data_IF_917575915615
#
_entry.id   IF_917575915615
#
_cell.length_a   1.000
_cell.length_b   1.000
_cell.length_c   1.000
_cell.angle_alpha   90.00
_cell.angle_beta   90.00
_cell.angle_gamma   90.00
#
_symmetry.space_group_name_H-M   'P 1'
#
loop_
_entity.id
_entity.type
_entity.pdbx_description
1 polymer ?
#
# COMPACT_ATOMS: atom_id res chain seq x y z
N UNK A 1 -13.92 -20.63 -7.84
CA UNK A 1 -14.24 -20.46 -6.39
C UNK A 1 -15.30 -19.11 -6.29
N UNK A 2 -15.96 -19.48 -4.83
CA UNK A 2 -16.82 -18.12 -4.25
C UNK A 2 -15.90 -17.34 -4.45
N UNK A 3 -16.12 -16.03 -4.62
CA UNK A 3 -15.63 -14.65 -3.90
C UNK A 3 -15.79 -14.92 -2.57
N UNK A 4 -14.63 -15.07 -1.83
CA UNK A 4 -14.56 -14.46 -0.11
C UNK A 4 -15.61 -13.45 -0.63
N UNK A 5 -16.36 -13.44 0.73
CA UNK A 5 -17.66 -12.33 1.16
C UNK A 5 -16.35 -10.84 1.76
N UNK A 6 -15.08 -11.13 2.31
CA UNK A 6 -14.10 -9.94 2.05
C UNK A 6 -13.52 -9.46 1.35
N UNK A 7 -13.49 -10.10 0.22
CA UNK A 7 -13.00 -9.58 -1.27
C UNK A 7 -14.50 -8.94 -1.73
N UNK A 8 -15.58 -9.55 -1.63
CA UNK A 8 -16.70 -8.75 -2.27
C UNK A 8 -17.21 -7.64 -1.83
N UNK A 9 -16.55 -7.44 -0.36
CA UNK A 9 -17.02 -5.98 0.29
C UNK A 9 -16.03 -5.26 -0.07
N UNK A 10 -14.75 -5.40 0.51
CA UNK A 10 -13.52 -4.62 -1.11
C UNK A 10 -14.32 -3.67 -1.71
N UNK A 11 -14.89 -5.06 -2.99
CA UNK A 11 -15.32 -4.22 -4.00
C UNK A 11 -16.53 -3.72 -4.01
N UNK A 12 -17.61 -4.02 -3.00
CA UNK A 12 -18.47 -3.27 -3.12
C UNK A 12 -18.52 -2.16 -2.27
N UNK A 13 -17.56 -1.66 -1.11
CA UNK A 13 -17.80 -0.21 -0.44
C UNK A 13 -17.71 0.72 -1.67
N UNK A 14 -18.22 1.21 -2.24
CA UNK A 14 -18.46 2.90 -2.47
C UNK A 14 -17.31 3.07 -3.78
N UNK A 15 -16.58 2.09 -4.75
CA UNK A 15 -15.76 1.85 -5.20
C UNK A 15 -15.98 1.23 -6.50
N UNK A 16 -17.11 1.15 -7.48
CA UNK A 16 -17.79 0.51 -8.61
C UNK A 16 -16.79 0.12 -9.93
N UNK A 17 -16.00 0.82 -9.81
CA UNK A 17 -15.10 2.28 -10.89
C UNK A 17 -13.75 1.28 -10.65
N UNK A 18 -13.12 0.88 -9.75
CA UNK A 18 -11.08 0.60 -9.90
C UNK A 18 -11.07 -0.35 -10.29
N UNK A 19 -9.97 -0.75 -10.82
CA UNK A 19 -9.08 -1.98 -10.98
C UNK A 19 -8.54 -1.82 -9.70
N UNK A 20 -8.17 -3.53 -9.31
CA UNK A 20 -7.70 -3.85 -8.59
C UNK A 20 -6.45 -3.12 -7.98
N UNK A 21 -5.25 -3.07 -9.00
CA UNK A 21 -4.43 -2.03 -8.76
C UNK A 21 -4.63 -1.00 -8.94
N UNK A 22 -5.70 -0.43 -9.03
CA UNK A 22 -6.09 1.16 -8.43
C UNK A 22 -6.08 1.38 -6.97
N UNK A 23 -6.99 0.36 -6.80
CA UNK A 23 -7.58 -0.36 -5.07
C UNK A 23 -6.21 0.09 -4.52
N UNK A 24 -5.06 -1.17 -5.24
CA UNK A 24 -3.73 -1.18 -4.82
C UNK A 24 -3.06 0.42 -4.13
N UNK A 25 -3.09 1.06 -4.88
CA UNK A 25 -2.25 1.94 -5.30
C UNK A 25 -2.75 2.90 -3.52
N UNK A 26 -3.89 3.20 -3.92
CA UNK A 26 -4.81 4.30 -3.05
C UNK A 26 -4.48 3.51 -1.41
N UNK A 27 -4.86 2.36 -1.17
CA UNK A 27 -4.33 2.11 0.17
C UNK A 27 -2.68 1.82 0.32
N UNK A 28 -1.56 1.86 -0.63
CA UNK A 28 -0.04 1.70 0.05
C UNK A 28 -0.54 3.17 0.57
N UNK A 29 -0.40 4.28 0.10
CA UNK A 29 -0.24 5.67 0.30
C UNK A 29 -0.94 5.53 2.02
N UNK A 30 -1.65 5.29 2.47
CA UNK A 30 -2.12 5.00 3.82
C UNK A 30 -0.98 3.99 4.33
N UNK A 31 -1.03 3.04 3.99
CA UNK A 31 0.28 2.07 4.44
C UNK A 31 1.60 3.00 5.11
N UNK A 32 1.87 3.61 3.94
CA UNK A 32 3.31 4.03 3.83
C UNK A 32 3.45 5.00 5.03
N UNK A 33 2.48 5.52 5.11
CA UNK A 33 2.18 6.56 6.20
C UNK A 33 2.09 5.51 7.67
N UNK A 34 1.54 5.16 7.65
CA UNK A 34 1.27 4.01 9.11
C UNK A 34 2.79 3.34 9.27
N UNK A 35 3.78 2.66 8.36
CA UNK A 35 4.69 2.19 9.02
C UNK A 35 5.88 2.84 8.66
N UNK A 36 6.15 3.90 8.22
CA UNK A 36 7.45 5.09 8.58
C UNK A 36 6.63 5.67 9.89
N UNK A 37 5.51 5.91 10.46
CA UNK A 37 5.22 6.90 11.85
C UNK A 37 5.84 5.77 12.90
N UNK A 38 5.60 4.19 12.84
CA UNK A 38 5.93 3.28 13.73
C UNK A 38 6.39 3.38 14.65
N UNK A 39 8.32 3.61 13.78
CA UNK A 39 9.49 3.93 14.77
C UNK A 39 9.54 4.71 15.71
N UNK A 40 8.95 5.93 14.70
CA UNK A 40 8.95 7.74 15.36
C UNK A 40 8.34 7.41 16.41
N UNK A 41 6.80 6.76 17.03
CA UNK A 41 5.62 6.44 17.63
C UNK A 41 6.12 5.84 19.02
N UNK A 42 7.04 4.92 18.80
CA UNK A 42 7.49 3.86 19.66
C UNK A 42 8.57 4.50 20.15
N UNK A 43 9.09 5.71 19.79
CA UNK A 43 10.67 6.57 20.48
C UNK A 43 9.62 7.84 21.44
N UNK A 44 8.55 8.44 20.57
CA UNK A 44 8.01 9.23 21.88
C UNK A 44 7.16 8.92 22.84
N UNK A 45 6.67 7.56 22.66
CA UNK A 45 5.65 6.63 23.86
C UNK A 45 6.74 6.71 25.12
N UNK A 46 8.23 5.66 24.31
CA UNK A 46 8.84 5.58 25.07
C UNK A 46 9.83 6.72 26.32
N UNK A 47 9.84 8.19 25.27
CA UNK A 47 10.36 9.50 25.90
C UNK A 47 9.42 10.00 27.15
N UNK A 48 7.90 9.31 26.77
CA UNK A 48 6.86 9.95 27.52
C UNK A 48 6.89 9.16 28.71
N UNK A 49 7.36 8.09 28.80
CA UNK A 49 7.53 6.78 30.12
C UNK A 49 8.41 6.65 30.26
N UNK A 50 9.64 7.48 30.36
CA UNK A 50 10.64 7.14 31.16
C UNK A 50 10.74 5.68 32.16
N UNK A 51 11.87 4.74 32.13
CA UNK A 51 11.86 3.50 32.99
C UNK A 51 11.09 2.40 32.40
N UNK A 52 9.93 2.71 32.27
CA UNK A 52 9.28 1.90 31.50
C UNK A 52 8.93 1.19 30.06
N UNK A 53 9.38 -0.48 30.12
CA UNK A 53 9.42 -0.79 28.56
C UNK A 53 7.96 -0.52 27.84
N UNK A 54 8.38 -0.10 26.84
CA UNK A 54 7.55 0.44 25.43
C UNK A 54 7.72 -0.41 24.52
N UNK A 55 7.00 -1.26 23.62
CA UNK A 55 6.67 -1.94 22.70
C UNK A 55 5.47 -1.38 21.70
N UNK A 56 5.78 -0.90 20.33
CA UNK A 56 4.45 -0.64 19.70
C UNK A 56 4.95 -1.66 18.16
N UNK A 57 2.82 -1.87 18.29
CA UNK A 57 3.13 -2.54 17.16
C UNK A 57 2.29 -2.68 16.02
N UNK A 58 2.21 -2.24 15.06
CA UNK A 58 0.66 -2.31 13.89
C UNK A 58 -0.13 -3.47 14.83
N UNK A 59 -1.19 -2.94 14.32
CA UNK A 59 -2.37 -4.00 14.38
C UNK A 59 -3.38 -3.74 13.76
N UNK A 60 -4.32 -4.92 13.49
CA UNK A 60 -5.33 -4.97 12.39
C UNK A 60 -5.26 -5.99 11.55
N UNK A 61 -5.99 -6.55 10.68
CA UNK A 61 -6.49 -7.20 9.44
C UNK A 61 -5.10 -6.77 8.71
N UNK A 62 -5.10 -5.31 8.59
CA UNK A 62 -3.42 -4.91 7.82
C UNK A 62 -2.22 -5.13 8.14
N UNK A 63 -1.75 -5.44 9.71
CA UNK A 63 -0.79 -5.47 10.43
C UNK A 63 0.30 -6.39 9.01
N UNK A 64 -0.48 -6.71 7.96
CA UNK A 64 0.63 -7.35 7.22
C UNK A 64 -0.51 -6.69 5.70
N UNK A 65 -1.03 -5.99 5.85
CA UNK A 65 -1.69 -5.74 4.53
C UNK A 65 -1.03 -4.49 4.09
N UNK A 66 0.05 -4.53 3.18
CA UNK A 66 -0.19 -3.70 1.92
C UNK A 66 -0.50 -4.64 0.63
N UNK A 67 -1.86 -5.66 1.17
CA UNK A 67 -2.15 -6.73 -0.40
C UNK A 67 -1.61 -7.60 -0.14
N UNK A 68 -2.45 -8.30 0.58
CA UNK A 68 -2.11 -9.99 1.01
C UNK A 68 -3.56 -10.23 0.06
N UNK A 69 -3.62 -11.51 -1.01
CA UNK A 69 -4.07 -11.35 -2.15
C UNK A 69 -5.48 -12.21 -1.48
N UNK A 70 -6.16 -12.54 -0.27
CA UNK A 70 -6.98 -12.92 0.58
C UNK A 70 -8.19 -11.85 1.09
N UNK A 71 -7.43 -10.39 1.04
CA UNK A 71 -7.95 -9.07 1.87
C UNK A 71 -8.21 -9.46 3.19
N UNK A 72 -8.73 -8.06 4.04
CA UNK A 72 -9.16 -8.36 4.86
C UNK A 72 -9.08 -7.01 5.50
N UNK A 73 -10.62 -6.31 5.78
CA UNK A 73 -10.84 -5.36 6.69
C UNK A 73 -11.23 -5.66 8.05
N UNK A 74 -10.31 -5.61 9.01
CA UNK A 74 -10.03 -5.29 10.06
C UNK A 74 -11.59 -4.39 10.81
N UNK A 75 -11.89 -4.08 12.36
CA UNK A 75 -12.27 -3.36 12.59
C UNK A 75 -10.77 -3.22 13.97
N UNK A 76 -9.94 -3.77 13.41
CA UNK A 76 -9.25 -3.31 14.86
C UNK A 76 -8.28 -2.01 14.67
N UNK A 77 -7.47 -1.63 15.85
CA UNK A 77 -6.95 -0.34 15.56
C UNK A 77 -5.55 -0.37 14.57
N UNK A 78 -4.78 0.85 14.22
CA UNK A 78 -3.99 0.61 13.43
C UNK A 78 -2.98 -0.02 14.31
N UNK A 79 -2.01 0.34 15.44
CA UNK A 79 -1.48 0.18 16.30
C UNK A 79 -2.09 -0.06 17.53
N UNK A 80 -1.29 -1.34 18.16
CA UNK A 80 -1.06 -1.47 19.59
C UNK A 80 0.13 -1.34 20.42
N UNK A 81 -0.02 -0.29 21.21
CA UNK A 81 1.33 0.18 22.33
C UNK A 81 1.19 -0.61 23.81
N UNK A 82 2.06 -1.31 24.04
CA UNK A 82 2.46 -2.18 25.51
C UNK A 82 3.32 -1.41 26.11
N UNK A 83 2.70 -0.59 27.37
CA UNK A 83 3.51 0.25 27.80
C UNK A 83 3.30 -0.29 29.41
N UNK A 84 4.66 -0.64 30.02
CA UNK A 84 4.75 -1.51 31.37
C UNK A 84 3.65 -2.81 31.58
N UNK A 85 3.46 -3.41 30.46
CA UNK A 85 2.39 -4.68 30.51
C UNK A 85 0.81 -3.92 30.22
N UNK A 86 1.02 -2.92 29.86
CA UNK A 86 -0.90 -2.49 29.70
C UNK A 86 -0.64 -1.90 28.22
N UNK A 87 -1.95 -2.55 27.50
CA UNK A 87 -2.32 -2.23 26.04
C UNK A 87 -2.55 -1.10 26.32
N UNK A 88 -2.33 0.07 24.46
CA UNK A 88 -3.15 0.98 24.23
C UNK A 88 -3.79 0.77 23.19
N UNK A 89 -5.30 0.62 22.38
CA UNK A 89 -4.95 0.80 21.50
C UNK A 89 -4.81 2.23 20.76
N UNK A 90 -4.00 2.78 19.41
CA UNK A 90 -3.98 3.69 18.77
C UNK A 90 -4.69 3.47 17.68
N UNK A 91 -5.63 4.66 17.08
CA UNK A 91 -5.65 4.63 15.79
C UNK A 91 -5.19 5.77 15.17
N UNK A 92 -4.51 5.66 13.86
CA UNK A 92 -4.15 7.25 12.60
C UNK A 92 -4.54 7.99 12.40
N UNK A 93 -4.60 9.23 13.03
CA UNK A 93 -5.44 10.10 12.48
C UNK A 93 -4.12 11.35 11.78
N UNK A 94 -4.57 11.85 10.34
CA UNK A 94 -3.20 12.13 9.41
C UNK A 94 -3.74 13.43 8.42
N UNK A 95 -3.38 14.62 8.41
CA UNK A 95 -3.79 15.70 7.36
C UNK A 95 -2.20 16.29 6.96
N UNK A 96 -2.24 16.93 5.70
CA UNK A 96 -1.33 17.29 4.84
C UNK A 96 -1.97 18.91 4.62
N UNK A 97 -3.12 18.91 4.98
CA UNK A 97 -3.55 20.10 4.19
C UNK A 97 -3.48 22.02 5.36
N UNK A 98 -3.08 22.35 4.88
CA UNK A 98 -2.83 23.67 5.78
C UNK A 98 -4.65 24.63 5.96
N UNK A 99 -5.40 23.95 5.19
CA UNK A 99 -6.51 25.03 5.54
C UNK A 99 -8.24 24.00 5.36
N UNK A 100 -7.74 22.82 6.70
CA UNK A 100 -8.44 22.13 7.12
C UNK A 100 -9.86 22.69 8.06
N UNK A 101 -10.84 23.37 7.45
CA UNK A 101 -12.11 23.69 8.52
C UNK A 101 -12.16 22.66 9.96
N UNK A 102 -11.97 20.96 9.71
CA UNK A 102 -12.64 19.89 10.59
C UNK A 102 -11.21 18.82 10.02
N UNK A 103 -10.92 18.52 11.53
CA UNK A 103 -10.82 16.83 11.34
C UNK A 103 -11.85 16.15 11.51
N UNK A 104 -12.16 15.10 10.63
CA UNK A 104 -13.12 14.80 11.02
C UNK A 104 -12.85 13.07 11.69
N UNK A 105 -14.01 12.38 12.62
CA UNK A 105 -13.78 10.90 13.16
C UNK A 105 -14.50 10.52 13.08
N UNK A 106 -14.26 8.88 12.90
CA UNK A 106 -15.68 8.11 12.44
C UNK A 106 -16.37 7.86 13.81
N UNK A 107 -17.77 7.82 13.68
CA UNK A 107 -18.32 7.72 14.81
C UNK A 107 -17.76 6.51 15.60
N UNK A 108 -17.53 5.04 15.11
CA UNK A 108 -17.59 3.97 15.58
C UNK A 108 -16.68 3.61 16.05
N UNK A 109 -15.26 5.00 16.22
CA UNK A 109 -13.74 4.80 16.55
C UNK A 109 -13.82 5.54 17.65
N UNK A 110 -14.77 6.37 18.14
CA UNK A 110 -15.00 7.70 18.85
C UNK A 110 -15.65 6.85 20.34
N UNK A 111 -17.03 6.54 19.77
CA UNK A 111 -18.27 6.37 20.16
C UNK A 111 -18.78 5.01 20.11
N UNK A 112 -19.59 4.40 21.04
CA UNK A 112 -20.53 3.01 21.35
C UNK A 112 -21.69 4.09 21.41
N UNK A 113 -22.78 3.53 20.52
CA UNK A 113 -24.09 3.36 21.07
C UNK A 113 -24.70 2.37 22.11
N UNK A 114 -24.71 2.78 23.10
CA UNK A 114 -25.62 1.90 24.31
C UNK A 114 -27.45 1.43 23.85
N UNK A 115 -27.36 -0.05 23.31
CA UNK A 115 -28.44 -0.35 23.15
C UNK A 115 -29.84 -0.09 23.53
N UNK A 116 -29.47 -0.30 24.61
CA UNK A 116 -30.80 0.44 25.49
C UNK A 116 -31.50 1.86 25.57
N UNK A 117 -30.76 2.80 25.61
CA UNK A 117 -30.69 3.88 26.42
C UNK A 117 -30.39 4.20 24.72
N UNK A 118 -30.11 4.32 23.49
CA UNK A 118 -29.66 4.98 22.36
C UNK A 118 -29.40 5.81 22.58
N UNK A 119 -28.06 6.36 23.91
CA UNK A 119 -26.93 7.09 24.06
C UNK A 119 -25.74 6.52 23.80
N UNK A 120 -24.81 7.70 22.93
CA UNK A 120 -23.90 7.46 22.64
C UNK A 120 -22.47 7.56 24.01
N UNK A 121 -22.01 6.79 23.83
CA UNK A 121 -20.48 6.98 25.61
C UNK A 121 -19.19 6.85 24.46
N UNK A 122 -18.76 7.53 25.08
CA UNK A 122 -17.03 7.83 24.55
C UNK A 122 -16.45 6.34 24.83
N UNK A 123 -15.87 5.54 23.95
CA UNK A 123 -14.94 4.93 23.89
C UNK A 123 -13.78 4.89 25.14
N UNK A 124 -13.21 4.03 25.63
CA UNK A 124 -12.22 3.87 26.83
C UNK A 124 -10.79 3.46 26.08
N UNK A 125 -9.82 3.43 27.08
CA UNK A 125 -8.53 2.65 26.58
C UNK A 125 -7.40 2.67 25.02
N UNK A 126 -8.64 3.58 24.25
CA UNK A 126 -8.00 4.19 23.10
C UNK A 126 -7.25 5.18 22.95
N UNK A 127 -6.70 5.54 21.82
CA UNK A 127 -6.15 7.14 21.53
C UNK A 127 -6.02 7.23 20.51
N UNK A 128 -6.26 8.56 19.51
CA UNK A 128 -6.02 8.86 17.91
C UNK A 128 -4.58 9.71 18.10
N UNK A 129 -3.54 8.97 17.48
CA UNK A 129 -2.13 9.42 16.95
C UNK A 129 -2.92 10.88 15.80
N UNK A 130 -3.24 11.86 16.06
CA UNK A 130 -3.06 13.04 15.17
C UNK A 130 -1.89 13.42 14.87
N UNK A 131 -1.19 13.46 13.67
CA UNK A 131 -0.55 13.57 12.94
C UNK A 131 -0.67 15.11 12.11
N UNK A 132 -0.01 16.22 11.94
CA UNK A 132 0.24 17.13 11.22
C UNK A 132 1.13 17.17 10.47
N UNK A 133 1.35 17.23 8.93
CA UNK A 133 2.80 16.77 8.27
C UNK A 133 2.66 17.95 7.95
N UNK A 134 2.43 19.29 8.26
CA UNK A 134 2.82 20.27 7.34
C UNK A 134 3.57 21.29 8.64
N UNK A 135 3.10 20.85 10.11
CA UNK A 135 4.01 21.99 10.94
C UNK A 135 4.99 20.70 11.91
N UNK A 136 5.46 20.13 11.57
CA UNK A 136 5.63 18.55 12.20
C UNK A 136 5.40 18.48 13.81
N UNK A 137 3.82 18.03 13.72
CA UNK A 137 3.47 18.30 14.70
C UNK A 137 2.32 16.89 15.44
N UNK A 138 1.85 16.93 15.85
CA UNK A 138 1.14 15.86 16.82
C UNK A 138 0.60 15.46 18.11
N UNK A 139 -0.59 15.02 17.92
CA UNK A 139 -1.18 15.16 19.51
C UNK A 139 -1.62 13.57 19.72
N UNK A 140 -1.84 12.83 20.58
CA UNK A 140 -2.35 12.01 21.34
C UNK A 140 -3.45 12.13 22.02
N UNK A 141 -4.43 12.12 21.13
CA UNK A 141 -6.26 12.44 21.74
C UNK A 141 -6.83 11.20 22.12
N UNK A 142 -7.72 11.46 23.36
CA UNK A 142 -8.76 10.66 23.95
C UNK A 142 -10.12 10.26 23.09
N UNK A 143 -10.46 9.80 22.60
CA UNK A 143 -12.03 9.35 22.55
C UNK A 143 -13.38 10.45 22.97
N UNK A 144 -12.89 10.66 24.40
CA UNK A 144 -13.58 11.60 24.94
C UNK A 144 -13.64 12.92 24.66
N UNK A 145 -12.10 13.29 24.54
CA UNK A 145 -11.53 14.60 24.67
C UNK A 145 -12.45 14.77 22.79
N UNK A 146 -12.13 13.68 21.42
CA UNK A 146 -12.96 13.74 20.37
C UNK A 146 -14.53 14.32 20.79
N UNK A 147 -15.14 13.79 21.64
CA UNK A 147 -16.67 13.90 21.78
C UNK A 147 -17.15 14.74 22.65
N UNK A 148 -15.88 15.74 23.48
CA UNK A 148 -16.40 16.79 24.30
C UNK A 148 -16.23 18.02 23.11
N UNK A 149 -15.08 17.79 22.17
CA UNK A 149 -14.82 18.93 21.41
C UNK A 149 -15.36 18.80 19.61
N UNK A 150 -15.86 17.56 19.45
CA UNK A 150 -16.38 17.64 18.43
C UNK A 150 -18.10 17.82 17.58
N UNK A 151 -18.67 18.13 16.79
CA UNK A 151 -19.65 18.22 16.40
C UNK A 151 -19.81 16.74 15.35
N UNK A 152 -21.10 16.50 16.03
CA UNK A 152 -21.76 14.75 15.42
C UNK A 152 -22.17 15.26 14.03
N UNK A 153 -21.91 15.39 13.15
CA UNK A 153 -22.60 15.84 11.79
C UNK A 153 -22.23 15.21 10.71
N UNK A 154 -22.58 15.14 9.11
CA UNK A 154 -22.67 14.54 8.55
C UNK A 154 -21.08 15.01 7.18
N UNK A 155 -20.35 14.02 7.01
CA UNK A 155 -19.16 14.07 6.40
C UNK A 155 -19.62 13.81 4.99
N UNK A 156 -20.06 14.66 3.76
CA UNK A 156 -20.29 14.51 2.94
C UNK A 156 -19.24 13.82 1.68
N UNK A 157 -18.22 14.21 2.05
CA UNK A 157 -16.92 13.14 1.30
C UNK A 157 -17.30 11.82 1.58
N UNK A 158 -17.52 11.20 3.10
CA UNK A 158 -17.77 9.55 3.20
C UNK A 158 -18.96 9.63 3.23
N UNK A 159 -20.12 9.77 2.79
CA UNK A 159 -21.22 9.58 3.10
C UNK A 159 -21.91 8.97 4.15
N UNK A 160 -21.16 9.54 5.40
CA UNK A 160 -21.42 8.89 6.45
C UNK A 160 -21.25 10.37 7.85
N UNK A 161 -22.12 9.69 8.70
CA UNK A 161 -21.90 10.92 9.71
C UNK A 161 -20.34 10.45 10.43
N UNK A 162 -19.64 11.93 10.77
CA UNK A 162 -18.41 11.69 11.64
C UNK A 162 -18.60 12.49 12.77
N UNK A 163 -17.75 12.70 13.90
CA UNK A 163 -17.64 13.71 15.02
C UNK A 163 -16.79 14.48 14.00
N UNK A 164 -17.04 15.62 13.74
CA UNK A 164 -15.90 16.80 13.44
C UNK A 164 -15.46 17.71 14.08
N UNK A 165 -14.51 17.85 14.46
CA UNK A 165 -13.58 18.72 15.17
C UNK A 165 -12.92 19.89 14.93
N UNK A 166 -13.41 21.51 15.00
CA UNK A 166 -13.06 22.27 14.12
C UNK A 166 -11.31 22.20 14.55
N UNK A 167 -11.04 22.56 13.48
CA UNK A 167 -8.87 22.86 13.52
C UNK A 167 -8.67 23.41 14.57
N UNK A 168 -9.45 24.41 15.08
CA UNK A 168 -9.00 25.76 15.78
C UNK A 168 -8.61 25.03 17.25
N UNK A 169 -9.49 23.81 17.60
CA UNK A 169 -9.42 23.14 18.71
C UNK A 169 -8.47 22.43 18.93
N UNK A 170 -8.13 21.39 17.42
CA UNK A 170 -7.52 20.76 17.63
C UNK A 170 -5.99 21.52 17.34
N UNK A 171 -5.56 22.42 17.11
CA UNK A 171 -4.19 23.38 16.74
C UNK A 171 -3.92 23.57 17.95
N UNK A 172 -4.41 23.84 19.18
CA UNK A 172 -4.33 24.37 20.32
C UNK A 172 -3.84 22.88 21.24
N UNK A 173 -3.95 21.42 21.13
CA UNK A 173 -3.70 20.63 21.80
C UNK A 173 -2.18 19.93 20.92
N UNK A 174 -1.90 20.02 19.48
CA UNK A 174 -0.59 19.71 18.67
C UNK A 174 0.61 20.32 19.43
N UNK A 175 1.29 19.94 19.22
CA UNK A 175 2.59 19.39 20.02
C UNK A 175 3.82 19.64 18.78
N UNK A 176 4.68 20.43 19.08
CA UNK A 176 5.63 20.39 17.43
C UNK A 176 6.37 19.47 17.92
N UNK A 177 7.33 18.56 16.87
CA UNK A 177 8.11 17.48 17.10
C UNK A 177 8.85 17.72 15.83
N UNK A 178 10.01 18.20 16.36
CA UNK A 178 11.43 18.23 15.03
C UNK A 178 11.37 16.90 14.17
N UNK A 179 11.72 15.92 14.78
CA UNK A 179 11.60 14.15 15.37
C UNK A 179 10.84 13.71 14.05
N UNK A 180 9.56 13.97 14.29
CA UNK A 180 8.69 13.92 12.96
C UNK A 180 8.93 14.54 11.12
N UNK A 181 10.19 15.60 11.19
CA UNK A 181 10.35 15.87 9.61
C UNK A 181 10.39 15.24 8.69
N UNK A 182 11.89 14.26 9.26
CA UNK A 182 12.26 12.95 8.49
C UNK A 182 11.60 12.69 7.93
N UNK A 183 10.62 11.65 9.23
CA UNK A 183 9.42 11.02 8.80
C UNK A 183 8.66 11.04 8.08
N UNK A 184 7.98 12.80 8.14
CA UNK A 184 7.02 13.01 7.40
C UNK A 184 7.94 13.15 5.64
N UNK A 185 9.02 13.92 5.52
CA UNK A 185 10.01 13.85 4.26
C UNK A 185 9.90 12.42 3.31
N UNK A 186 10.16 11.62 4.28
CA UNK A 186 10.61 9.97 3.44
C UNK A 186 8.68 9.49 3.55
N UNK A 187 8.00 9.70 4.34
CA UNK A 187 6.58 9.75 3.33
C UNK A 187 6.06 10.12 2.32
N UNK A 188 6.28 11.47 2.13
CA UNK A 188 6.33 12.35 0.67
C UNK A 188 7.02 11.68 -0.45
N UNK A 189 8.78 11.04 0.13
CA UNK A 189 9.73 10.64 -0.74
C UNK A 189 8.85 9.72 -1.25
N UNK A 190 7.89 8.59 -1.04
CA UNK A 190 7.27 7.31 -0.71
C UNK A 190 6.54 7.14 -1.46
N UNK A 191 5.70 8.34 -1.45
CA UNK A 191 4.16 8.42 -2.02
C UNK A 191 4.52 9.06 -3.26
N UNK A 192 5.58 10.07 -3.85
CA UNK A 192 5.70 10.55 -4.79
C UNK A 192 6.44 9.21 -5.79
N UNK A 193 7.04 8.67 -5.61
CA UNK A 193 7.50 7.27 -6.39
C UNK A 193 6.49 6.39 -6.32
N UNK A 194 5.41 5.94 -5.01
CA UNK A 194 4.12 5.28 -5.62
C UNK A 194 3.19 6.22 -6.61
N UNK A 195 3.06 7.48 -6.71
CA UNK A 195 2.64 7.72 -8.14
C UNK A 195 3.20 7.62 -9.32
N UNK A 196 4.57 7.71 -9.42
CA UNK A 196 5.48 8.04 -10.65
C UNK A 196 5.26 6.50 -11.27
N UNK A 197 5.42 5.60 -10.33
CA UNK A 197 5.94 3.93 -11.04
C UNK A 197 3.94 3.71 -10.83
N UNK A 198 2.94 3.70 -10.78
CA UNK A 198 1.59 3.38 -10.92
C UNK A 198 1.12 4.17 -12.01
N UNK A 199 2.08 5.22 -12.95
CA UNK A 199 1.94 5.35 -13.74
C UNK A 199 2.00 4.62 -15.13
N UNK A 200 3.17 3.52 -14.52
CA UNK A 200 3.22 2.32 -15.69
C UNK A 200 1.84 1.66 -16.11
N UNK A 201 0.91 1.54 -14.96
CA UNK A 201 0.07 0.71 -15.25
C UNK A 201 -1.00 1.82 -16.33
N UNK A 202 -1.00 2.98 -16.22
CA UNK A 202 -1.81 3.82 -17.43
C UNK A 202 -1.10 3.61 -18.88
N UNK A 203 0.31 4.41 -18.80
CA UNK A 203 1.01 3.75 -19.83
C UNK A 203 1.25 2.51 -20.64
N UNK A 204 0.51 1.41 -20.22
CA UNK A 204 0.20 0.11 -20.34
C UNK A 204 -0.58 -0.15 -20.80
N UNK A 205 -1.99 0.54 -20.20
CA UNK A 205 -3.33 0.02 -20.64
C UNK A 205 -3.17 0.96 -21.98
N UNK A 206 -2.83 2.58 -22.44
CA UNK A 206 -2.92 3.06 -23.12
C UNK A 206 -2.30 2.87 -24.45
N UNK A 207 -1.15 1.82 -24.65
CA UNK A 207 -0.48 1.22 -25.56
C UNK A 207 -1.03 -0.09 -25.73
N UNK A 208 -2.34 -0.41 -24.53
CA UNK A 208 -3.05 -2.21 -24.97
C UNK A 208 -4.46 -1.57 -25.77
N UNK A 209 -4.71 -0.19 -25.47
CA UNK A 209 -6.23 -0.04 -25.45
C UNK A 209 -6.94 -0.94 -26.39
N UNK A 210 -6.42 -0.48 -27.89
CA UNK A 210 -7.44 -0.92 -29.13
C UNK A 210 -7.44 -2.68 -29.11
N UNK A 211 -6.30 -3.23 -28.56
CA UNK A 211 -6.23 -4.89 -28.40
C UNK A 211 -7.36 -4.92 -27.26
N UNK A 212 -7.20 -4.42 -26.29
CA UNK A 212 -8.68 -4.64 -24.55
C UNK A 212 -10.44 -4.39 -25.53
N UNK A 213 -9.85 -3.34 -26.45
CA UNK A 213 -11.53 -2.86 -26.95
C UNK A 213 -11.80 -4.41 -27.95
N UNK A 214 -10.98 -4.99 -28.81
CA UNK A 214 -11.38 -6.08 -29.71
C UNK A 214 -11.59 -6.97 -28.75
N UNK A 215 -10.98 -7.19 -27.64
CA UNK A 215 -11.49 -8.40 -26.82
C UNK A 215 -12.50 -8.19 -25.86
N UNK A 216 -12.88 -7.12 -25.51
CA UNK A 216 -14.34 -6.87 -24.96
C UNK A 216 -15.52 -6.67 -26.46
N UNK A 217 -15.31 -6.78 -27.64
CA UNK A 217 -16.01 -6.95 -28.28
C UNK A 217 -16.47 -8.15 -28.91
N UNK A 218 -15.27 -9.12 -29.21
CA UNK A 218 -15.12 -10.20 -29.51
C UNK A 218 -15.69 -11.85 -28.08
N UNK A 219 -15.73 -11.04 -27.14
CA UNK A 219 -16.25 -12.16 -25.93
C UNK A 219 -14.88 -13.07 -25.72
N UNK A 220 -13.90 -13.16 -26.65
CA UNK A 220 -13.26 -14.61 -27.03
C UNK A 220 -11.68 -14.22 -26.15
N UNK A 221 -11.53 -14.69 -25.26
CA UNK A 221 -9.59 -14.89 -24.63
C UNK A 221 -9.48 -16.02 -23.70
N UNK A 222 -10.39 -17.04 -23.08
CA UNK A 222 -10.00 -17.75 -22.27
C UNK A 222 -9.52 -19.13 -22.50
N UNK A 223 -8.82 -19.03 -23.88
CA UNK A 223 -8.54 -20.19 -24.47
C UNK A 223 -6.90 -20.07 -25.18
N UNK A 224 -6.69 -18.64 -25.35
CA UNK A 224 -5.30 -18.47 -26.02
C UNK A 224 -4.09 -18.56 -25.15
N UNK A 225 -3.30 -19.34 -25.70
CA UNK A 225 -1.74 -19.84 -25.54
C UNK A 225 -0.95 -19.05 -25.75
N UNK A 226 -0.12 -18.24 -24.67
CA UNK A 226 0.50 -17.19 -25.40
C UNK A 226 1.85 -17.91 -26.06
N UNK A 227 2.60 -16.93 -26.83
CA UNK A 227 3.29 -17.63 -27.50
C UNK A 227 5.18 -17.04 -27.43
N UNK A 228 5.11 -16.16 -26.69
CA UNK A 228 5.96 -15.44 -26.22
C UNK A 228 6.25 -14.74 -25.08
N UNK A 229 7.02 -14.16 -24.51
CA UNK A 229 6.71 -12.85 -22.96
C UNK A 229 5.83 -11.95 -23.56
N UNK A 230 6.29 -11.31 -25.02
CA UNK A 230 5.01 -9.75 -25.12
C UNK A 230 3.57 -10.49 -25.26
N UNK A 231 3.67 -11.42 -26.11
CA UNK A 231 1.96 -12.27 -25.93
C UNK A 231 1.41 -12.65 -24.29
N UNK A 232 2.73 -13.16 -23.59
CA UNK A 232 2.00 -13.37 -22.76
C UNK A 232 1.45 -12.10 -21.57
N UNK A 233 2.44 -11.17 -21.51
CA UNK A 233 2.22 -9.84 -20.90
C UNK A 233 1.05 -9.06 -21.24
N UNK A 234 0.96 -9.39 -22.72
CA UNK A 234 -0.83 -8.96 -22.93
C UNK A 234 -1.76 -9.52 -22.80
N UNK A 235 -1.64 -10.73 -22.76
CA UNK A 235 -2.92 -11.48 -22.46
C UNK A 235 -3.22 -11.71 -20.88
N UNK A 236 -2.10 -11.87 -19.88
CA UNK A 236 -2.23 -11.47 -18.36
C UNK A 236 -3.01 -10.09 -18.02
N UNK A 237 -2.57 -8.99 -18.98
CA UNK A 237 -3.11 -7.70 -18.27
C UNK A 237 -4.36 -7.66 -18.87
N UNK A 238 -4.96 -7.77 -20.25
CA UNK A 238 -6.37 -7.88 -20.74
C UNK A 238 -6.71 -8.69 -19.84
N UNK A 239 -6.32 -9.83 -19.37
CA UNK A 239 -6.99 -10.73 -18.48
C UNK A 239 -7.78 -10.36 -16.94
N UNK A 240 -6.40 -9.86 -16.33
CA UNK A 240 -6.94 -8.68 -15.18
C UNK A 240 -8.00 -7.53 -15.78
N UNK A 241 -7.99 -7.08 -16.73
CA UNK A 241 -8.46 -5.64 -16.18
C UNK A 241 -10.09 -6.01 -16.75
N UNK A 242 -10.18 -7.27 -17.47
CA UNK A 242 -10.97 -8.02 -17.50
C UNK A 242 -12.20 -8.48 -16.35
N UNK A 243 -10.82 -8.69 -15.61
CA UNK A 243 -11.30 -9.37 -13.88
C UNK A 243 -11.75 -11.24 -14.57
N UNK A 244 -10.95 -11.71 -15.59
CA UNK A 244 -10.51 -12.96 -15.77
C UNK A 244 -9.60 -13.57 -15.50
N UNK A 245 -10.23 -15.08 -15.25
CA UNK A 245 -8.73 -15.83 -15.10
C UNK A 245 -8.30 -16.91 -16.21
N UNK A 246 -7.19 -17.19 -16.38
CA UNK A 246 -6.73 -18.35 -17.29
C UNK A 246 -7.37 -19.73 -17.22
N UNK A 247 -7.53 -20.60 -17.97
CA UNK A 247 -7.85 -22.24 -17.18
C UNK A 247 -6.58 -22.72 -17.38
N UNK A 248 -6.37 -23.12 -16.20
CA UNK A 248 -4.89 -23.78 -15.45
C UNK A 248 -3.97 -22.38 -15.50
N UNK A 249 -4.30 -21.36 -14.39
CA UNK A 249 -3.44 -20.69 -14.22
C UNK A 249 -2.16 -20.90 -13.32
N UNK A 250 -1.76 -22.22 -12.52
CA UNK A 250 -0.59 -22.52 -11.52
C UNK A 250 0.10 -23.20 -12.92
N UNK A 251 -0.25 -23.72 -14.58
CA UNK A 251 0.69 -23.71 -15.54
C UNK A 251 1.49 -23.19 -15.55
N UNK A 252 0.40 -21.71 -16.02
CA UNK A 252 1.02 -20.69 -16.23
C UNK A 252 1.54 -19.50 -15.10
N UNK A 253 1.80 -19.88 -14.35
CA UNK A 253 2.47 -19.88 -13.73
C UNK A 253 4.14 -20.39 -13.33
N UNK A 254 3.93 -21.39 -13.71
CA UNK A 254 5.32 -21.96 -13.37
C UNK A 254 5.80 -22.29 -15.26
N UNK A 255 5.48 -21.99 -16.29
CA UNK A 255 5.47 -21.47 -17.47
C UNK A 255 6.46 -20.65 -17.49
N UNK A 256 5.86 -19.29 -17.06
CA UNK A 256 6.29 -18.07 -16.45
C UNK A 256 7.57 -18.43 -16.22
N UNK A 257 7.99 -18.63 -15.03
CA UNK A 257 9.25 -19.05 -14.15
C UNK A 257 10.26 -19.43 -15.30
N UNK A 258 9.99 -20.31 -16.37
CA UNK A 258 11.13 -20.53 -17.42
C UNK A 258 11.36 -19.45 -18.00
N UNK A 259 11.16 -18.29 -18.00
CA UNK A 259 11.50 -16.94 -18.74
C UNK A 259 12.16 -16.19 -18.17
N UNK A 260 12.59 -16.05 -16.66
CA UNK A 260 13.76 -15.80 -15.63
C UNK A 260 15.04 -16.20 -16.12
N UNK A 261 14.94 -15.50 -17.17
CA UNK A 261 16.83 -15.92 -17.81
C UNK A 261 17.55 -14.65 -17.54
N UNK A 262 19.13 -14.49 -17.81
CA UNK A 262 19.94 -14.68 -17.43
C UNK A 262 20.17 -12.55 -18.01
N UNK A 263 19.39 -12.54 -18.95
CA UNK A 263 19.38 -11.45 -19.91
C UNK A 263 18.05 -10.60 -19.83
N UNK A 264 17.50 -10.04 -18.77
CA UNK A 264 16.09 -9.13 -18.99
C UNK A 264 16.44 -8.00 -18.51
N UNK A 265 15.80 -6.53 -19.48
CA UNK A 265 16.09 -5.45 -18.99
C UNK A 265 14.92 -5.09 -18.11
N UNK A 266 15.10 -4.12 -17.36
CA UNK A 266 13.78 -3.74 -16.24
C UNK A 266 12.63 -3.77 -16.77
N UNK A 267 12.32 -3.08 -18.26
CA UNK A 267 11.09 -3.16 -18.90
C UNK A 267 10.78 -4.68 -19.30
N UNK A 268 11.69 -5.73 -19.25
CA UNK A 268 11.34 -7.21 -19.53
C UNK A 268 11.12 -7.74 -18.04
N UNK A 269 11.39 -7.23 -16.75
CA UNK A 269 11.50 -7.77 -15.20
C UNK A 269 9.88 -6.87 -14.83
N UNK A 270 9.72 -5.88 -15.25
CA UNK A 270 8.28 -5.24 -14.52
C UNK A 270 7.35 -6.25 -15.56
N UNK A 271 6.75 -6.47 -16.91
CA UNK A 271 6.30 -7.54 -17.44
C UNK A 271 6.29 -8.60 -16.87
N UNK A 272 7.17 -9.21 -16.48
CA UNK A 272 7.37 -10.26 -15.94
C UNK A 272 6.51 -10.58 -14.57
N UNK A 273 7.47 -9.39 -13.54
CA UNK A 273 6.95 -9.38 -12.28
C UNK A 273 5.25 -8.75 -12.39
N UNK A 274 4.51 -8.27 -13.23
CA UNK A 274 3.30 -8.12 -13.37
C UNK A 274 2.61 -9.18 -13.42
N UNK A 275 2.70 -9.94 -14.25
CA UNK A 275 2.13 -11.58 -15.22
C UNK A 275 2.38 -12.27 -13.50
N UNK A 276 3.29 -12.22 -12.50
CA UNK A 276 3.52 -13.29 -11.72
C UNK A 276 2.82 -12.73 -10.83
N UNK A 277 2.29 -11.17 -10.54
CA UNK A 277 1.36 -11.28 -9.25
C UNK A 277 -0.21 -11.02 -9.84
N UNK A 278 0.10 -10.97 -10.91
CA UNK A 278 -1.56 -11.44 -11.56
C UNK A 278 -1.87 -12.80 -11.62
N UNK A 279 -1.08 -14.18 -12.05
CA UNK A 279 -1.33 -15.39 -11.56
C UNK A 279 -1.50 -15.74 -10.03
N UNK A 280 -0.19 -15.20 -9.38
CA UNK A 280 -0.13 -15.48 -8.21
C UNK A 280 -1.52 -15.51 -7.19
N UNK A 281 -1.86 -14.38 -7.45
CA UNK A 281 -3.64 -13.79 -6.79
C UNK A 281 -4.28 -14.84 -7.07
N UNK A 282 -4.39 -16.04 -8.62
CA UNK A 282 -5.50 -16.48 -8.91
C UNK A 282 -5.20 -18.01 -8.41
N UNK A 283 -4.09 -18.41 -7.81
CA UNK A 283 -3.69 -20.12 -7.32
C UNK A 283 -3.30 -20.17 -5.62
N UNK A 284 -3.32 -21.22 -5.83
CA UNK A 284 -2.99 -22.07 -4.18
C UNK A 284 -2.07 -23.12 -4.47
N UNK A 285 -0.94 -22.56 -4.72
CA UNK A 285 0.17 -23.02 -4.76
C UNK A 285 0.27 -24.46 -4.21
N UNK A 286 1.20 -25.80 -4.85
CA UNK A 286 2.03 -26.88 -3.97
C UNK A 286 3.19 -26.11 -2.99
N UNK A 287 3.60 -26.79 -2.43
CA UNK A 287 5.31 -26.91 -1.79
C UNK A 287 5.99 -26.36 -2.54
N UNK A 288 6.35 -27.45 -3.51
CA UNK A 288 7.50 -27.16 -4.84
C UNK A 288 7.16 -26.32 -5.35
N UNK A 289 5.84 -25.86 -5.83
CA UNK A 289 5.73 -24.52 -6.56
C UNK A 289 5.63 -23.02 -5.70
N UNK A 290 5.84 -23.09 -4.62
CA UNK A 290 6.03 -22.13 -3.47
C UNK A 290 7.40 -21.88 -3.35
N UNK A 291 8.46 -22.92 -3.25
CA UNK A 291 10.06 -22.92 -3.67
C UNK A 291 10.41 -22.51 -4.91
N UNK A 292 10.13 -22.76 -5.84
CA UNK A 292 10.25 -22.00 -7.56
C UNK A 292 9.89 -20.80 -7.44
N UNK A 293 8.63 -20.30 -7.12
CA UNK A 293 8.55 -18.87 -7.36
C UNK A 293 9.16 -18.23 -5.97
N UNK A 294 9.60 -18.57 -5.11
CA UNK A 294 10.25 -18.19 -3.90
C UNK A 294 11.58 -17.50 -4.67
N UNK A 295 12.36 -18.68 -5.23
CA UNK A 295 13.31 -18.84 -5.71
C UNK A 295 13.51 -17.44 -6.69
N UNK A 296 12.14 -17.38 -7.83
CA UNK A 296 12.35 -16.20 -8.80
C UNK A 296 12.14 -14.98 -8.36
N UNK A 297 11.16 -15.15 -7.07
CA UNK A 297 11.00 -13.85 -6.84
C UNK A 297 12.10 -13.26 -5.85
N UNK A 298 13.22 -13.63 -5.37
CA UNK A 298 14.31 -13.45 -4.94
C UNK A 298 15.03 -12.88 -6.20
N UNK A 299 15.31 -13.78 -7.37
CA UNK A 299 16.35 -13.46 -7.97
C UNK A 299 15.72 -11.97 -8.46
N UNK A 300 14.60 -12.18 -8.63
CA UNK A 300 14.04 -10.76 -9.71
C UNK A 300 14.48 -9.99 -8.64
N UNK A 301 14.60 -9.74 -7.35
CA UNK A 301 14.70 -8.58 -6.80
C UNK A 301 15.88 -8.36 -6.87
N UNK A 302 17.14 -9.22 -6.46
CA UNK A 302 18.45 -9.21 -6.59
C UNK A 302 18.53 -8.35 -7.93
N UNK A 303 18.36 -9.10 -8.74
CA UNK A 303 18.25 -8.40 -10.19
C UNK A 303 17.88 -6.81 -10.62
N UNK A 304 17.12 -6.51 -10.11
CA UNK A 304 16.18 -5.61 -10.35
C UNK A 304 16.95 -4.17 -9.34
N UNK A 305 17.55 -5.03 -8.05
CA UNK A 305 18.36 -4.06 -7.16
C UNK A 305 20.08 -3.76 -8.12
N UNK A 306 20.60 -4.36 -8.74
CA UNK A 306 21.66 -4.71 -9.69
C UNK A 306 21.72 -3.34 -10.96
N UNK A 307 20.59 -3.24 -10.95
CA UNK A 307 20.81 -1.78 -11.96
C UNK A 307 20.33 -0.82 -11.52
N UNK A 308 20.29 -0.18 -9.89
CA UNK A 308 20.42 0.79 -9.07
C UNK A 308 21.71 1.66 -9.44
N UNK A 309 21.71 3.00 -9.44
CA UNK A 309 22.76 3.60 -10.02
C UNK A 309 22.82 4.64 -8.03
N UNK A 310 24.45 5.35 -8.22
CA UNK A 310 24.87 5.79 -6.99
C UNK A 310 23.68 7.50 -7.05
N UNK A 311 23.01 7.68 -8.06
CA UNK A 311 22.14 8.99 -8.29
C UNK A 311 20.84 8.70 -8.24
N UNK A 312 20.42 7.40 -7.76
CA UNK A 312 19.07 7.30 -7.32
C UNK A 312 18.12 6.34 -8.67
N UNK A 313 18.84 6.87 -9.28
CA UNK A 313 18.01 6.15 -10.62
C UNK A 313 18.63 4.51 -10.98
N UNK A 314 17.64 3.84 -12.28
CA UNK A 314 17.54 2.58 -12.35
C UNK A 314 17.77 2.71 -13.77
N UNK A 315 19.26 1.83 -14.39
CA UNK A 315 19.38 1.67 -16.02
C UNK A 315 20.05 -0.01 -16.23
N UNK A 316 18.88 -0.69 -16.89
CA UNK A 316 19.67 -2.09 -17.28
C UNK A 316 20.20 -1.26 -18.69
N UNK A 317 19.64 -1.00 -19.66
CA UNK A 317 20.41 -0.42 -21.01
C UNK A 317 20.17 0.63 -21.31
N UNK A 318 21.40 0.99 -22.11
CA UNK A 318 21.23 2.30 -22.72
C UNK A 318 19.98 2.59 -23.92
N UNK A 319 19.35 2.09 -24.07
CA UNK A 319 18.60 1.88 -24.98
C UNK A 319 17.49 3.02 -24.83
N UNK A 320 16.83 2.64 -23.44
CA UNK A 320 15.66 3.69 -23.24
C UNK A 320 15.76 4.46 -22.21
N UNK A 321 15.00 5.38 -22.13
CA UNK A 321 15.01 6.43 -20.67
C UNK A 321 15.43 6.07 -19.50
N UNK A 322 16.01 6.92 -18.96
CA UNK A 322 16.92 6.32 -17.42
C UNK A 322 15.55 6.91 -16.67
N UNK A 323 14.27 7.63 -16.77
CA UNK A 323 13.34 7.25 -16.24
C UNK A 323 12.27 6.06 -16.28
N UNK A 324 12.06 5.84 -17.52
CA UNK A 324 10.98 4.54 -18.17
C UNK A 324 12.17 3.32 -17.43
N UNK A 325 13.11 2.85 -17.30
CA UNK A 325 14.08 2.23 -16.56
C UNK A 325 13.53 2.14 -14.67
N UNK A 326 13.65 3.63 -14.84
CA UNK A 326 13.56 3.45 -13.13
C UNK A 326 12.30 3.69 -12.48
N UNK A 327 11.15 3.63 -13.54
CA UNK A 327 9.65 3.62 -13.23
C UNK A 327 9.18 2.25 -13.71
N UNK A 328 10.11 1.23 -14.68
CA UNK A 328 9.81 -0.28 -14.59
C UNK A 328 10.58 -0.98 -13.22
N UNK A 329 11.43 -0.38 -12.94
CA UNK A 329 12.43 -1.27 -11.49
C UNK A 329 11.65 -0.35 -9.96
N UNK A 330 11.09 0.80 -9.80
CA UNK A 330 9.95 0.56 -8.80
C UNK A 330 9.04 -0.70 -9.02
N UNK A 331 8.15 -0.17 -10.29
CA UNK A 331 7.40 -0.71 -10.36
C UNK A 331 7.73 -2.38 -9.84
N UNK A 332 8.57 -3.23 -10.45
CA UNK A 332 8.57 -4.30 -9.89
C UNK A 332 9.23 -4.51 -8.62
N UNK A 333 9.96 -3.87 -7.81
CA UNK A 333 10.05 -3.77 -6.34
C UNK A 333 8.38 -3.66 -5.80
N UNK A 334 8.27 -2.62 -6.12
CA UNK A 334 6.71 -2.33 -5.19
C UNK A 334 5.76 -3.94 -5.18
N UNK A 335 5.44 -4.67 -6.76
CA UNK A 335 5.14 -5.85 -6.71
C UNK A 335 5.93 -6.90 -5.91
N UNK A 336 7.42 -7.18 -6.50
CA UNK A 336 8.15 -7.93 -5.64
C UNK A 336 8.11 -8.06 -3.81
N UNK A 337 7.73 -6.84 -3.66
CA UNK A 337 8.11 -6.94 -2.05
C UNK A 337 6.54 -7.08 -1.18
N UNK A 338 5.54 -6.79 -2.04
CA UNK A 338 4.19 -7.82 -1.65
C UNK A 338 3.88 -9.14 -2.26
N UNK A 339 4.65 -9.62 -3.08
CA UNK A 339 4.69 -11.28 -3.28
C UNK A 339 5.44 -11.90 -2.12
N UNK A 340 6.65 -11.48 -1.53
CA UNK A 340 7.07 -11.54 -0.60
C UNK A 340 6.21 -12.00 0.89
N UNK A 341 5.86 -10.56 0.98
CA UNK A 341 4.88 -10.82 2.05
C UNK A 341 4.21 -11.31 2.07
N UNK A 342 3.32 -11.80 1.47
CA UNK A 342 2.17 -12.96 1.03
C UNK A 342 2.43 -13.71 0.84
N UNK A 343 3.71 -14.22 0.74
CA UNK A 343 3.91 -15.38 0.74
C UNK A 343 4.42 -16.17 2.06
N UNK A 344 4.98 -14.91 2.85
CA UNK A 344 6.15 -15.30 4.25
C UNK A 344 4.25 -15.43 5.39
N UNK A 345 3.17 -14.91 4.86
CA UNK A 345 1.60 -14.98 5.44
C UNK A 345 1.11 -16.34 5.02
N UNK A 346 0.37 -16.98 3.89
CA UNK A 346 0.09 -18.12 3.56
C UNK A 346 0.48 -19.31 3.29
N UNK A 347 2.15 -19.28 2.88
CA UNK A 347 2.42 -20.23 3.19
C UNK A 347 3.82 -20.47 3.99
N UNK A 348 3.72 -21.57 4.81
CA UNK A 348 4.80 -22.34 5.48
C UNK A 348 6.13 -22.34 4.86
N UNK A 349 7.18 -22.50 5.62
CA UNK A 349 8.78 -22.28 5.37
C UNK A 349 9.18 -21.33 3.81
N UNK A 350 8.20 -20.49 4.46
CA UNK A 350 9.00 -19.25 3.34
C UNK A 350 10.23 -18.40 3.91
N UNK A 351 11.09 -18.54 3.22
CA UNK A 351 12.59 -17.92 4.01
C UNK A 351 13.11 -16.63 3.58
N UNK A 352 11.80 -15.78 3.15
CA UNK A 352 11.60 -14.26 3.29
C UNK A 352 12.27 -13.85 4.10
N UNK A 353 13.14 -12.37 4.36
CA UNK A 353 13.15 -11.71 5.39
C UNK A 353 11.82 -10.79 5.14
N UNK A 354 11.24 -10.31 5.81
CA UNK A 354 9.91 -9.67 5.93
C UNK A 354 10.51 -8.19 6.08
N UNK A 355 9.70 -8.08 5.04
CA UNK A 355 9.40 -6.66 4.64
C UNK A 355 8.95 -5.74 5.35
N UNK A 356 9.63 -4.58 6.15
CA UNK A 356 8.65 -3.89 7.22
C UNK A 356 8.57 -2.49 6.44
N UNK A 357 8.85 -2.05 5.23
CA UNK A 357 8.23 -0.92 4.82
C UNK A 357 7.96 -0.83 3.45
N UNK A 358 6.84 0.15 2.70
CA UNK A 358 6.99 -0.18 1.81
C UNK A 358 8.41 0.85 0.61
N UNK A 359 8.63 0.75 -0.45
CA UNK A 359 9.99 0.52 -1.14
C UNK A 359 11.12 0.75 -0.10
N UNK A 360 11.27 -1.11 0.66
CA UNK A 360 12.27 -1.10 1.56
C UNK A 360 13.77 -1.72 1.04
N UNK A 361 13.15 -1.82 -0.22
CA UNK A 361 14.61 -2.54 -1.34
C UNK A 361 15.14 -1.32 -2.38
N UNK A 362 14.27 0.03 -2.14
CA UNK A 362 14.73 1.11 -2.62
C UNK A 362 15.89 1.50 -2.04
N UNK A 363 16.91 1.47 -2.76
CA UNK A 363 18.39 2.57 -2.32
C UNK A 363 18.27 3.65 -1.25
N UNK A 364 17.60 4.36 -1.98
CA UNK A 364 17.83 5.81 -1.69
C UNK A 364 16.57 6.66 -2.05
N UNK A 365 15.22 6.32 -0.94
CA UNK A 365 14.13 6.98 -2.44
C UNK A 365 14.11 8.47 -2.10
N UNK A 366 14.50 9.60 -1.59
CA UNK A 366 15.36 10.89 -1.68
C UNK A 366 15.54 11.02 -2.57
N UNK A 367 16.96 10.49 -3.30
CA UNK A 367 17.58 10.11 -4.36
C UNK A 367 17.27 10.18 -5.75
N UNK A 368 16.51 8.74 -5.34
CA UNK A 368 15.26 8.23 -6.12
C UNK A 368 13.89 9.34 -6.38
N UNK A 369 13.83 9.95 -5.53
CA UNK A 369 12.34 11.35 -5.70
C UNK A 369 12.62 12.52 -5.86
N UNK A 370 14.31 12.52 -6.00
CA UNK A 370 15.06 13.82 -6.65
C UNK A 370 14.93 13.79 -8.30
N UNK A 371 15.07 12.80 -8.57
CA UNK A 371 15.39 12.68 -10.17
C UNK A 371 13.88 12.71 -10.97
N UNK A 372 12.99 11.79 -10.25
CA UNK A 372 11.63 12.10 -10.58
C UNK A 372 10.98 12.95 -10.74
N UNK A 373 11.61 14.20 -9.78
CA UNK A 373 11.22 15.84 -9.49
C UNK A 373 11.93 16.85 -10.33
N UNK A 374 13.21 16.32 -10.88
CA UNK A 374 13.98 17.49 -11.92
C UNK A 374 13.12 17.42 -13.03
N UNK A 375 13.05 16.30 -13.52
CA UNK A 375 12.02 16.15 -14.73
C UNK A 375 11.09 16.41 -15.13
N UNK A 376 10.42 16.74 -14.16
CA UNK A 376 9.04 17.05 -13.61
C UNK A 376 8.85 18.58 -13.73
N UNK A 377 9.41 19.51 -14.70
CA UNK A 377 9.22 21.06 -14.00
C UNK A 377 7.86 21.41 -14.14
N UNK A 378 7.25 21.53 -12.95
CA UNK A 378 5.89 22.17 -12.27
C UNK A 378 5.17 22.70 -13.72
N UNK A 379 3.97 22.01 -14.15
CA UNK A 379 2.71 22.18 -14.54
C UNK A 379 1.76 23.40 -13.44
N UNK A 380 3.13 24.55 -12.66
CA UNK A 380 2.40 25.29 -12.11
C UNK A 380 3.27 26.70 -11.72
N UNK A 381 2.75 26.97 -13.07
CA UNK A 381 2.55 28.69 -13.03
C UNK A 381 1.22 29.45 -13.17
#
# INVERSE_FOLDING_TARGET
MPQDAKTTYAQSSDIKSRTFLQYRYDMKKKAIAELEVLGWLQERLQKDNPGKPVLVRKSGGDRFLWFLRKGGISRESDYVATVDGKDIEIEFQYGKKQDLQFYDFKVSKVAKKDKKSGKREPLEGKKFLLVDWAGPRYALIEPRWIFENGEYDMVPAWRSYAFRVPFARVDKVLTIDASLKPVCDTIDAKNDILEFQHDWIDISREALSSELQQVVDEDGLVSVVPKDRESFFRICFILDHLNKSPKNANLWLVYLMTWVSSDLSLAGMSKIVYCIDFLYSKVDMKPNEVAIVQKTVASLLLRVQSYAKPDGSFQSTVNHAPLDETRCALFAINLLEDLMQDMIYYYPNVEFKPVRKIFENVRDVNLTRAIIKDESPDECA
#
